data_IF_529707251532
#
_entry.id   IF_529707251532
#
_cell.length_a   1.000
_cell.length_b   1.000
_cell.length_c   1.000
_cell.angle_alpha   90.00
_cell.angle_beta   90.00
_cell.angle_gamma   90.00
#
_symmetry.space_group_name_H-M   'P 1'
#
loop_
_entity.id
_entity.type
_entity.pdbx_description
1 polymer ?
2 non-polymer ?
3 non-polymer ?
4 water ?
#
# COMPACT_ATOMS: atom_id res chain seq x y z
N UNK A 13 -17.74 10.42 -0.65
CA UNK A 13 -16.96 9.78 0.41
C UNK A 13 -16.29 8.48 -0.05
N UNK A 14 -16.61 8.06 -1.27
CA UNK A 14 -16.01 6.85 -1.83
C UNK A 14 -15.09 7.17 -2.99
N UNK A 15 -14.00 6.41 -3.11
CA UNK A 15 -13.14 6.53 -4.28
C UNK A 15 -13.92 6.18 -5.54
N UNK A 16 -13.69 6.94 -6.60
CA UNK A 16 -14.27 6.62 -7.89
C UNK A 16 -13.76 5.25 -8.35
N UNK A 17 -14.61 4.51 -9.07
CA UNK A 17 -14.25 3.16 -9.53
C UNK A 17 -12.91 3.12 -10.26
N UNK A 18 -12.65 4.09 -11.14
CA UNK A 18 -11.41 4.08 -11.92
C UNK A 18 -10.19 4.27 -11.01
N UNK A 19 -10.38 4.98 -9.90
CA UNK A 19 -9.29 5.17 -8.94
C UNK A 19 -9.05 3.92 -8.11
N UNK A 20 -10.12 3.19 -7.80
CA UNK A 20 -9.96 1.90 -7.14
C UNK A 20 -9.17 0.97 -8.03
N UNK A 21 -9.52 0.94 -9.32
CA UNK A 21 -8.83 0.09 -10.28
C UNK A 21 -7.36 0.46 -10.39
N UNK A 22 -7.08 1.77 -10.43
CA UNK A 22 -5.72 2.27 -10.52
C UNK A 22 -4.86 1.83 -9.35
N UNK A 23 -5.36 2.02 -8.14
CA UNK A 23 -4.60 1.65 -6.96
C UNK A 23 -4.48 0.13 -6.86
N UNK A 24 -5.53 -0.59 -7.24
CA UNK A 24 -5.46 -2.05 -7.25
C UNK A 24 -4.36 -2.53 -8.20
N UNK A 25 -4.18 -1.82 -9.32
CA UNK A 25 -3.12 -2.21 -10.24
C UNK A 25 -1.75 -2.09 -9.60
N UNK A 26 -1.57 -1.09 -8.74
CA UNK A 26 -0.31 -0.96 -8.01
C UNK A 26 -0.05 -2.18 -7.12
N UNK A 27 -1.12 -2.72 -6.52
CA UNK A 27 -0.97 -3.92 -5.68
C UNK A 27 -0.55 -5.13 -6.51
N UNK A 28 -1.10 -5.23 -7.72
CA UNK A 28 -0.69 -6.29 -8.66
C UNK A 28 0.79 -6.13 -9.01
N UNK A 29 1.22 -4.89 -9.29
CA UNK A 29 2.62 -4.62 -9.59
C UNK A 29 3.50 -4.93 -8.38
N UNK A 30 3.02 -4.57 -7.19
CA UNK A 30 3.77 -4.83 -5.96
C UNK A 30 3.99 -6.33 -5.78
N UNK A 31 2.93 -7.11 -5.96
CA UNK A 31 3.04 -8.55 -5.84
C UNK A 31 4.02 -9.11 -6.86
N UNK A 32 3.94 -8.62 -8.10
CA UNK A 32 4.81 -9.09 -9.16
C UNK A 32 6.28 -8.84 -8.79
N UNK A 33 6.56 -7.67 -8.23
CA UNK A 33 7.92 -7.32 -7.82
C UNK A 33 8.42 -8.27 -6.71
N UNK A 34 7.57 -8.49 -5.73
CA UNK A 34 7.87 -9.45 -4.65
C UNK A 34 8.12 -10.85 -5.20
N UNK A 35 7.23 -11.32 -6.06
CA UNK A 35 7.35 -12.66 -6.62
C UNK A 35 8.64 -12.84 -7.45
N UNK A 36 8.95 -11.83 -8.27
CA UNK A 36 10.09 -11.92 -9.17
C UNK A 36 11.44 -11.77 -8.47
N UNK A 37 11.51 -10.86 -7.51
CA UNK A 37 12.79 -10.51 -6.91
C UNK A 37 12.85 -10.53 -5.38
N UNK A 38 11.78 -10.91 -4.72
CA UNK A 38 11.79 -11.00 -3.27
C UNK A 38 12.00 -9.65 -2.59
N UNK A 39 12.71 -9.67 -1.46
CA UNK A 39 12.92 -8.46 -0.66
C UNK A 39 13.50 -7.29 -1.47
N UNK A 40 14.50 -7.57 -2.30
CA UNK A 40 15.11 -6.52 -3.09
C UNK A 40 14.10 -5.87 -4.04
N UNK A 41 13.23 -6.69 -4.62
CA UNK A 41 12.19 -6.19 -5.52
C UNK A 41 11.14 -5.39 -4.77
N UNK A 42 10.74 -5.87 -3.60
CA UNK A 42 9.78 -5.14 -2.78
C UNK A 42 10.36 -3.78 -2.37
N UNK A 43 11.64 -3.77 -2.04
CA UNK A 43 12.30 -2.55 -1.58
C UNK A 43 12.32 -1.50 -2.71
N UNK A 44 12.74 -1.93 -3.90
CA UNK A 44 12.80 -1.02 -5.03
C UNK A 44 11.41 -0.53 -5.41
N UNK A 45 10.43 -1.43 -5.40
CA UNK A 45 9.07 -1.04 -5.76
C UNK A 45 8.52 0.00 -4.79
N UNK A 46 8.72 -0.24 -3.50
CA UNK A 46 8.28 0.67 -2.47
C UNK A 46 8.84 2.08 -2.69
N UNK A 47 10.14 2.16 -2.96
CA UNK A 47 10.80 3.44 -3.19
C UNK A 47 10.25 4.14 -4.43
N UNK A 48 10.09 3.39 -5.51
CA UNK A 48 9.61 3.94 -6.78
C UNK A 48 8.19 4.47 -6.65
N UNK A 49 7.32 3.70 -6.02
CA UNK A 49 5.93 4.10 -5.90
C UNK A 49 5.79 5.30 -4.97
N UNK A 50 6.54 5.27 -3.87
CA UNK A 50 6.53 6.38 -2.93
C UNK A 50 6.93 7.69 -3.61
N UNK A 51 7.97 7.62 -4.44
CA UNK A 51 8.44 8.81 -5.15
C UNK A 51 7.42 9.27 -6.19
N UNK A 52 6.87 8.31 -6.93
CA UNK A 52 5.92 8.64 -7.98
C UNK A 52 4.68 9.34 -7.43
N UNK A 53 4.13 8.80 -6.35
CA UNK A 53 2.86 9.29 -5.81
C UNK A 53 3.06 10.25 -4.65
N UNK A 54 4.31 10.53 -4.33
CA UNK A 54 4.65 11.47 -3.26
C UNK A 54 3.87 11.13 -1.99
N UNK A 55 3.97 9.87 -1.57
CA UNK A 55 3.20 9.41 -0.43
C UNK A 55 3.86 8.21 0.20
N UNK A 56 3.51 7.93 1.46
CA UNK A 56 4.08 6.78 2.15
C UNK A 56 3.55 5.46 1.56
N UNK A 57 4.45 4.50 1.39
CA UNK A 57 4.11 3.20 0.84
C UNK A 57 4.82 2.12 1.64
N UNK A 58 4.17 0.97 1.83
CA UNK A 58 4.84 -0.20 2.39
C UNK A 58 4.31 -1.47 1.73
N UNK A 59 5.16 -2.47 1.60
CA UNK A 59 4.74 -3.82 1.24
C UNK A 59 4.92 -4.64 2.48
N UNK A 60 3.85 -5.25 2.98
CA UNK A 60 3.95 -6.00 4.22
C UNK A 60 3.44 -7.43 4.08
N UNK A 61 4.03 -8.33 4.86
CA UNK A 61 3.69 -9.73 4.79
C UNK A 61 2.58 -10.14 5.75
N UNK A 62 2.40 -11.46 5.90
CA UNK A 62 1.30 -12.03 6.71
C UNK A 62 1.40 -11.67 8.19
N UNK A 63 2.60 -11.36 8.67
CA UNK A 63 2.80 -10.96 10.06
C UNK A 63 2.92 -9.43 10.23
N UNK A 64 2.58 -8.70 9.18
CA UNK A 64 2.62 -7.24 9.15
C UNK A 64 4.03 -6.67 9.25
N UNK A 65 5.03 -7.47 8.87
CA UNK A 65 6.39 -6.98 8.76
C UNK A 65 6.69 -6.55 7.33
N UNK A 66 7.68 -5.70 7.15
CA UNK A 66 8.06 -5.31 5.81
C UNK A 66 8.49 -6.53 4.98
N UNK A 67 8.04 -6.58 3.73
CA UNK A 67 8.56 -7.56 2.77
C UNK A 67 9.87 -7.09 2.14
N UNK A 68 10.19 -5.80 2.28
CA UNK A 68 11.43 -5.27 1.76
C UNK A 68 12.62 -5.53 2.67
N UNK A 69 13.78 -5.03 2.26
CA UNK A 69 14.99 -5.23 3.04
C UNK A 69 15.08 -4.29 4.24
N UNK A 70 14.33 -3.19 4.19
CA UNK A 70 14.34 -2.23 5.30
C UNK A 70 13.13 -2.51 6.19
N UNK A 71 13.37 -2.79 7.48
CA UNK A 71 12.24 -3.06 8.37
C UNK A 71 11.41 -1.82 8.65
N UNK A 72 10.16 -2.03 9.05
CA UNK A 72 9.32 -0.91 9.45
C UNK A 72 9.75 -0.41 10.82
N UNK A 73 9.77 0.90 10.99
CA UNK A 73 9.90 1.48 12.32
C UNK A 73 8.59 1.27 13.09
N UNK A 74 8.64 1.46 14.40
CA UNK A 74 7.42 1.38 15.20
C UNK A 74 6.40 2.42 14.71
N UNK A 75 6.88 3.60 14.35
CA UNK A 75 6.02 4.64 13.81
C UNK A 75 5.29 4.15 12.56
N UNK A 76 6.01 3.46 11.68
CA UNK A 76 5.40 2.93 10.47
C UNK A 76 4.40 1.81 10.79
N UNK A 77 4.75 0.94 11.73
CA UNK A 77 3.81 -0.11 12.13
C UNK A 77 2.50 0.49 12.61
N UNK A 78 2.56 1.66 13.26
CA UNK A 78 1.34 2.28 13.77
C UNK A 78 0.37 2.69 12.65
N UNK A 79 0.88 2.80 11.42
CA UNK A 79 0.03 3.14 10.27
C UNK A 79 -0.83 1.97 9.81
N UNK A 80 -0.51 0.77 10.31
CA UNK A 80 -1.13 -0.45 9.79
C UNK A 80 -2.40 -0.88 10.52
N UNK A 81 -2.82 -0.13 11.52
CA UNK A 81 -3.85 -0.62 12.45
C UNK A 81 -5.26 -0.07 12.21
N UNK A 82 -5.38 1.03 11.46
CA UNK A 82 -6.67 1.68 11.26
C UNK A 82 -6.88 1.98 9.78
N UNK A 84 -8.04 1.38 5.61
CA UNK A 84 -9.28 1.30 4.84
C UNK A 84 -9.06 0.46 3.59
N UNK A 85 -10.07 -0.30 3.18
CA UNK A 85 -10.03 -0.98 1.89
C UNK A 85 -10.54 -0.06 0.79
N UNK A 86 -10.21 -0.40 -0.46
CA UNK A 86 -10.48 0.49 -1.59
C UNK A 86 -11.94 0.89 -1.75
N UNK A 87 -12.86 0.01 -1.34
CA UNK A 87 -14.29 0.31 -1.53
C UNK A 87 -14.99 0.80 -0.27
N UNK A 88 -14.21 1.15 0.75
CA UNK A 88 -14.76 1.68 1.99
C UNK A 88 -14.84 3.19 1.94
N UNK A 89 -15.72 3.78 2.77
CA UNK A 89 -15.74 5.25 2.85
C UNK A 89 -14.37 5.81 3.24
N UNK A 91 -12.07 9.31 4.51
CA UNK A 91 -12.09 10.67 5.06
C UNK A 91 -10.90 10.95 5.97
N UNK A 92 -10.61 12.24 6.15
CA UNK A 92 -9.54 12.66 7.05
C UNK A 92 -10.07 12.81 8.48
N UNK A 93 -11.40 12.89 8.60
CA UNK A 93 -12.08 13.12 9.88
C UNK A 93 -11.45 12.46 11.10
N UNK A 94 -11.67 11.15 11.22
CA UNK A 94 -11.38 10.41 12.44
C UNK A 94 -9.96 10.59 12.99
N UNK A 95 -8.97 10.72 12.12
CA UNK A 95 -7.58 10.80 12.57
C UNK A 95 -6.79 12.01 12.07
N UNK A 96 -7.47 12.91 11.38
CA UNK A 96 -6.83 14.14 10.91
C UNK A 96 -5.58 13.87 10.08
N UNK A 97 -5.68 12.92 9.16
CA UNK A 97 -4.59 12.61 8.24
C UNK A 97 -5.19 11.81 7.10
N UNK A 98 -4.50 11.75 5.97
CA UNK A 98 -4.98 10.95 4.86
C UNK A 98 -5.00 9.47 5.24
N UNK A 99 -6.03 8.74 4.80
CA UNK A 99 -6.18 7.33 5.20
C UNK A 99 -5.05 6.44 4.66
N UNK A 100 -4.70 5.41 5.42
CA UNK A 100 -3.81 4.37 4.90
C UNK A 100 -4.67 3.29 4.27
N UNK A 101 -4.41 3.03 2.99
CA UNK A 101 -5.22 2.10 2.22
C UNK A 101 -4.52 0.75 2.12
N UNK A 102 -5.24 -0.31 2.48
CA UNK A 102 -4.74 -1.68 2.46
C UNK A 102 -5.27 -2.40 1.24
N UNK A 103 -4.36 -2.94 0.43
CA UNK A 103 -4.74 -3.62 -0.82
C UNK A 103 -4.02 -4.96 -0.93
N UNK A 104 -4.77 -6.04 -0.79
CA UNK A 104 -4.18 -7.38 -0.81
C UNK A 104 -3.45 -7.65 -2.12
N UNK A 105 -2.37 -8.40 -2.05
CA UNK A 105 -1.79 -8.97 -3.27
C UNK A 105 -2.89 -9.78 -3.96
N UNK A 106 -3.13 -9.53 -5.25
CA UNK A 106 -4.30 -10.17 -5.88
C UNK A 106 -4.15 -11.68 -6.14
N UNK A 107 -2.94 -12.13 -6.50
CA UNK A 107 -2.74 -13.54 -6.80
C UNK A 107 -2.74 -14.41 -5.55
N UNK A 108 -1.99 -13.97 -4.55
CA UNK A 108 -1.88 -14.72 -3.30
C UNK A 108 -1.95 -13.74 -2.13
N UNK A 109 -3.18 -13.38 -1.73
CA UNK A 109 -3.39 -12.39 -0.67
C UNK A 109 -2.72 -12.82 0.63
N UNK A 110 -2.58 -14.13 0.84
CA UNK A 110 -1.96 -14.61 2.06
C UNK A 110 -0.46 -14.30 2.14
N UNK A 111 0.14 -13.90 1.02
CA UNK A 111 1.57 -13.60 1.00
C UNK A 111 1.88 -12.14 1.38
N UNK A 112 0.89 -11.27 1.25
CA UNK A 112 1.12 -9.89 1.63
C UNK A 112 0.15 -8.90 1.04
N UNK A 113 0.46 -7.63 1.23
CA UNK A 113 -0.40 -6.57 0.76
C UNK A 113 0.42 -5.32 0.48
N UNK A 114 -0.15 -4.46 -0.36
CA UNK A 114 0.37 -3.11 -0.55
C UNK A 114 -0.38 -2.19 0.40
N UNK A 115 0.36 -1.34 1.12
CA UNK A 115 -0.24 -0.26 1.89
C UNK A 115 0.22 1.06 1.29
N UNK A 116 -0.73 1.95 1.00
CA UNK A 116 -0.39 3.25 0.46
C UNK A 116 -1.20 4.31 1.18
N UNK A 117 -0.54 5.35 1.68
CA UNK A 117 -1.31 6.46 2.23
C UNK A 117 -1.95 7.17 1.05
N UNK A 118 -3.26 7.40 1.12
CA UNK A 118 -4.00 7.92 -0.01
C UNK A 118 -3.40 9.22 -0.51
N UNK A 119 -3.05 9.31 -1.81
CA UNK A 119 -2.60 10.59 -2.34
C UNK A 119 -3.68 11.66 -2.19
N UNK A 120 -3.28 12.87 -1.82
CA UNK A 120 -4.24 13.93 -1.50
C UNK A 120 -5.23 14.20 -2.64
N UNK A 121 -4.77 14.07 -3.88
CA UNK A 121 -5.63 14.41 -5.02
C UNK A 121 -6.80 13.44 -5.17
N UNK A 122 -6.72 12.28 -4.51
CA UNK A 122 -7.72 11.23 -4.70
C UNK A 122 -8.79 11.19 -3.60
N UNK A 123 -8.70 12.11 -2.65
CA UNK A 123 -9.63 12.07 -1.53
C UNK A 123 -11.01 12.51 -1.97
N UNK A 124 -12.04 11.70 -1.67
CA UNK A 124 -13.42 12.07 -2.03
C UNK A 124 -13.77 13.48 -1.58
#
# INVERSE_FOLDING_TARGET
SNAWGLSVERSTYFLAPADRHYLADYARQAEDAWRREGAAGAERFRKELSAKEDTWVALVGPHLESLGSTPLSAEESSHLTFXRKLDWPXSRRLQDELPYVSIEFPGHPEQGRLVIQLPERLLPG
#
